data_IF_929393184420
#
_entry.id   IF_929393184420
#
_cell.length_a   1.000
_cell.length_b   1.000
_cell.length_c   1.000
_cell.angle_alpha   90.00
_cell.angle_beta   90.00
_cell.angle_gamma   90.00
#
_symmetry.space_group_name_H-M   'P 1'
#
loop_
_entity.id
_entity.type
_entity.pdbx_description
1 polymer ?
#
# COMPACT_ATOMS: atom_id res chain seq x y z
N UNK A 1 -24.04 11.82 8.26
CA UNK A 1 -22.99 10.24 7.65
C UNK A 1 -23.13 10.69 6.41
N UNK A 2 -21.79 10.20 6.33
CA UNK A 2 -20.59 9.94 4.92
C UNK A 2 -21.27 8.63 4.56
N UNK A 3 -22.08 8.52 3.44
CA UNK A 3 -22.16 7.12 3.32
C UNK A 3 -20.74 6.40 2.65
N UNK A 4 -20.36 5.10 3.96
CA UNK A 4 -19.19 4.65 3.78
C UNK A 4 -19.44 3.87 2.66
N UNK A 5 -18.61 4.02 0.89
CA UNK A 5 -18.92 3.02 0.04
C UNK A 5 -18.04 1.44 0.54
N UNK A 6 -19.09 0.77 -0.63
CA UNK A 6 -18.70 -1.01 -0.03
C UNK A 6 -16.94 -1.26 -0.42
N UNK A 7 -16.67 -2.00 0.89
CA UNK A 7 -15.01 -2.83 0.27
C UNK A 7 -14.98 -3.44 -0.65
N UNK A 8 -14.36 -3.60 -1.84
CA UNK A 8 -14.52 -4.63 -3.33
C UNK A 8 -13.16 -5.52 -2.82
N UNK A 9 -13.65 -6.76 -3.11
CA UNK A 9 -12.21 -7.43 -3.58
C UNK A 9 -11.45 -6.89 -4.25
N UNK A 10 -10.04 -7.25 -3.74
CA UNK A 10 -9.07 -6.43 -4.88
C UNK A 10 -8.69 -7.57 -5.74
N UNK A 11 -8.06 -6.51 -6.75
CA UNK A 11 -7.73 -7.38 -8.07
C UNK A 11 -6.71 -7.89 -7.53
N UNK A 12 -5.65 -9.51 -7.61
CA UNK A 12 -4.22 -9.84 -8.05
C UNK A 12 -3.52 -8.90 -8.69
N UNK A 13 -3.64 -8.12 -9.68
CA UNK A 13 -3.05 -7.16 -10.41
C UNK A 13 -2.88 -6.13 -9.75
N UNK A 14 -3.88 -5.36 -9.03
CA UNK A 14 -4.06 -3.88 -8.32
C UNK A 14 -3.10 -4.28 -6.72
N UNK A 15 -2.85 -5.57 -6.57
CA UNK A 15 -2.53 -5.85 -5.15
C UNK A 15 -0.92 -6.07 -5.70
N UNK A 16 -0.63 -6.25 -6.80
CA UNK A 16 0.87 -6.97 -7.46
C UNK A 16 1.59 -5.34 -7.15
N UNK A 17 0.84 -4.17 -7.92
CA UNK A 17 0.91 -2.99 -8.43
C UNK A 17 1.45 -2.36 -6.91
N UNK A 18 0.24 -2.36 -6.14
CA UNK A 18 0.35 -1.20 -4.88
C UNK A 18 1.84 -2.12 -4.35
N UNK A 19 2.17 -3.85 -4.00
CA UNK A 19 3.11 -4.08 -3.22
C UNK A 19 4.40 -3.94 -4.00
N UNK A 20 4.62 -4.32 -5.32
CA UNK A 20 5.83 -3.61 -5.81
C UNK A 20 6.01 -2.12 -5.61
N UNK A 21 4.97 -0.98 -5.14
CA UNK A 21 5.08 0.28 -5.24
C UNK A 21 6.13 0.42 -4.05
N UNK A 22 4.91 -0.68 -2.69
CA UNK A 22 5.73 -0.69 -1.32
C UNK A 22 7.57 -0.69 -1.18
N UNK A 23 7.46 -1.92 -1.83
CA UNK A 23 8.46 -2.35 -1.85
C UNK A 23 9.91 -1.27 -2.21
N UNK A 24 9.37 -0.05 -3.18
CA UNK A 24 9.80 0.61 -3.90
C UNK A 24 10.25 1.87 -3.39
N UNK A 25 9.20 2.59 -2.70
CA UNK A 25 8.72 3.59 -2.47
C UNK A 25 8.10 3.53 -0.76
N UNK A 26 8.38 4.46 0.00
CA UNK A 26 7.39 4.88 0.86
C UNK A 26 6.37 5.44 0.71
N UNK A 27 4.95 5.69 1.64
CA UNK A 27 3.96 6.39 1.81
C UNK A 27 4.19 7.55 1.37
N UNK A 28 5.24 8.39 1.20
CA UNK A 28 5.66 9.79 0.36
C UNK A 28 5.98 9.63 -0.63
N UNK A 29 6.08 8.31 -1.29
CA UNK A 29 6.98 8.27 -2.48
C UNK A 29 8.32 8.45 -2.88
N UNK A 30 8.95 8.89 -1.40
CA UNK A 30 10.56 8.29 -1.23
C UNK A 30 11.15 7.06 -1.81
N UNK A 31 11.90 6.95 -2.67
CA UNK A 31 13.00 5.30 -2.50
C UNK A 31 12.93 5.54 -1.35
N UNK A 32 13.01 4.00 -1.00
CA UNK A 32 14.13 2.95 0.48
C UNK A 32 15.55 3.88 0.11
N UNK A 33 16.25 4.09 0.82
CA UNK A 33 17.66 4.05 0.84
C UNK A 33 18.62 3.24 0.12
N UNK A 34 17.77 1.98 1.05
CA UNK A 34 18.83 0.57 0.82
C UNK A 34 18.42 -0.11 -0.46
N UNK A 35 19.36 -0.42 -0.77
CA UNK A 35 19.17 -1.24 -2.35
C UNK A 35 18.67 -2.60 -1.94
N UNK A 36 17.76 -2.65 -2.29
CA UNK A 36 16.84 -4.28 -2.62
C UNK A 36 17.30 -5.38 -3.54
N UNK A 37 18.08 -6.08 -2.52
CA UNK A 37 18.90 -7.65 -3.70
C UNK A 37 18.54 -7.80 -4.44
N UNK A 38 16.97 -8.41 -4.47
CA UNK A 38 16.06 -9.12 -5.01
C UNK A 38 15.49 -8.06 -5.99
N UNK A 39 14.98 -8.50 -7.18
CA UNK A 39 14.03 -7.95 -8.60
C UNK A 39 12.96 -7.97 -7.88
N UNK A 40 12.14 -6.59 -7.22
CA UNK A 40 11.08 -6.03 -6.60
C UNK A 40 9.97 -6.93 -7.53
N UNK A 41 9.74 -7.03 -8.68
CA UNK A 41 8.48 -7.02 -9.49
C UNK A 41 8.26 -8.72 -9.18
N UNK A 42 9.34 -9.54 -9.18
CA UNK A 42 9.17 -10.82 -8.62
C UNK A 42 8.93 -11.11 -7.40
N UNK A 43 9.52 -10.24 -6.54
CA UNK A 43 9.09 -10.29 -5.10
C UNK A 43 7.10 -9.87 -4.78
N UNK A 44 7.24 -8.92 -5.61
CA UNK A 44 5.71 -8.13 -5.37
C UNK A 44 4.91 -9.99 -5.62
N UNK A 45 5.02 -10.31 -7.07
CA UNK A 45 4.36 -11.33 -7.42
C UNK A 45 4.61 -12.26 -6.32
N UNK A 46 5.58 -13.14 -5.96
CA UNK A 46 5.26 -14.23 -4.93
C UNK A 46 4.54 -13.84 -3.50
N UNK A 47 4.98 -12.66 -3.16
CA UNK A 47 3.91 -12.21 -1.88
C UNK A 47 2.38 -12.22 -2.28
N UNK A 48 1.97 -11.97 -3.59
CA UNK A 48 0.54 -12.13 -4.00
C UNK A 48 0.20 -13.39 -4.04
N UNK A 49 1.04 -14.07 -4.50
CA UNK A 49 0.73 -15.95 -5.36
C UNK A 49 0.91 -16.51 -2.93
N UNK A 50 1.65 -16.25 -2.40
CA UNK A 50 1.52 -16.57 -1.09
C UNK A 50 0.24 -16.11 -0.19
N UNK A 51 -0.17 -15.13 -0.52
CA UNK A 51 -1.25 -14.32 0.28
C UNK A 51 -2.95 -15.52 -0.29
N UNK A 52 -2.58 -15.39 -1.61
CA UNK A 52 -3.78 -16.40 -2.54
C UNK A 52 -3.39 -17.91 -1.99
N UNK A 53 -2.80 -18.28 -1.66
CA UNK A 53 -2.48 -19.96 -1.34
C UNK A 53 -2.81 -20.07 0.49
N UNK A 54 -2.18 -18.65 1.15
CA UNK A 54 -2.67 -18.95 2.97
C UNK A 54 -3.90 -18.56 3.04
N UNK A 55 -4.96 -18.67 1.89
CA UNK A 55 -6.60 -17.94 2.03
C UNK A 55 -6.92 -16.50 2.30
N UNK A 56 -5.88 -15.48 1.92
CA UNK A 56 -6.32 -14.33 2.40
C UNK A 56 -7.10 -13.46 1.20
N UNK A 57 -7.96 -13.01 1.98
CA UNK A 57 -8.93 -12.32 1.25
C UNK A 57 -8.46 -10.52 1.28
N UNK A 58 -7.92 -10.04 0.36
CA UNK A 58 -7.95 -8.70 0.39
C UNK A 58 -8.87 -7.63 -0.14
N UNK A 59 -9.39 -6.49 0.82
CA UNK A 59 -10.93 -5.95 0.10
C UNK A 59 -10.00 -4.52 0.15
N UNK A 60 -10.33 -3.87 -0.99
CA UNK A 60 -10.12 -2.30 -1.15
C UNK A 60 -11.02 -1.50 -0.96
N UNK A 61 -10.81 -0.14 -0.37
CA UNK A 61 -11.62 0.87 -0.54
C UNK A 61 -11.75 1.40 -1.71
N UNK A 62 -12.82 2.12 -1.98
CA UNK A 62 -13.14 3.33 -2.64
C UNK A 62 -12.48 3.94 -2.80
N UNK A 63 -11.87 4.30 -4.17
CA UNK A 63 -10.58 4.59 -4.72
C UNK A 63 -10.82 6.23 -3.97
N UNK A 64 -9.74 6.78 -3.24
CA UNK A 64 -9.71 7.80 -2.72
C UNK A 64 -10.18 8.94 -4.14
N UNK A 65 -10.70 10.27 -3.97
CA UNK A 65 -11.36 11.32 -4.44
C UNK A 65 -9.50 11.69 -5.18
N UNK A 66 -9.83 12.07 -6.53
CA UNK A 66 -8.33 12.93 -6.80
C UNK A 66 -7.91 14.04 -6.24
N UNK A 67 -7.46 13.83 -5.39
CA UNK A 67 -6.97 15.38 -4.87
C UNK A 67 -5.59 15.14 -5.45
N UNK A 68 -5.38 16.48 -5.80
CA UNK A 68 -4.10 16.84 -6.57
C UNK A 68 -2.91 16.86 -5.44
N UNK A 69 -2.10 16.21 -5.69
CA UNK A 69 -0.81 16.15 -4.94
C UNK A 69 -0.23 17.73 -4.27
N UNK A 70 -1.04 18.42 -3.15
CA UNK A 70 -0.95 18.98 -2.28
C UNK A 70 -0.94 19.17 -1.24
N UNK A 71 -1.89 18.02 -0.77
CA UNK A 71 -2.43 17.79 0.68
C UNK A 71 -2.13 16.37 1.29
N UNK A 72 -0.80 17.44 1.96
CA UNK A 72 -0.10 17.12 3.42
C UNK A 72 -0.89 16.90 3.98
N UNK A 73 -1.74 15.95 3.81
CA UNK A 73 -2.24 15.85 5.41
C UNK A 73 -1.69 14.81 6.03
N UNK A 74 -1.44 14.81 7.53
CA UNK A 74 -0.77 13.73 7.82
C UNK A 74 -1.47 13.02 8.10
N UNK A 75 -0.72 11.55 7.34
CA UNK A 75 -1.24 9.97 7.15
C UNK A 75 -1.82 9.81 8.76
N UNK A 76 -3.00 9.28 8.38
CA UNK A 76 -3.73 8.57 10.26
C UNK A 76 -3.11 7.87 10.63
N UNK A 77 -2.15 7.33 9.92
CA UNK A 77 -1.40 6.58 10.29
C UNK A 77 0.39 7.35 10.85
N UNK A 78 0.32 8.16 11.15
CA UNK A 78 1.31 8.94 12.21
C UNK A 78 2.05 8.29 13.58
N UNK A 79 3.35 8.17 13.52
CA UNK A 79 3.32 7.39 14.67
C UNK A 79 3.12 8.50 15.79
N UNK A 80 2.36 7.82 17.04
CA UNK A 80 1.84 8.63 18.20
C UNK A 80 3.33 9.37 18.65
N UNK A 81 2.54 11.15 18.77
CA UNK A 81 3.54 11.90 19.34
C UNK A 81 4.46 11.43 20.69
N UNK A 82 5.81 11.01 20.35
CA UNK A 82 6.35 10.58 21.78
C UNK A 82 7.39 9.32 21.96
N UNK A 83 7.68 9.18 19.85
CA UNK A 83 8.92 7.56 19.70
C UNK A 83 10.08 8.65 19.01
N UNK A 84 10.42 9.71 19.25
CA UNK A 84 11.62 10.48 19.00
C UNK A 84 12.37 10.45 20.31
N UNK A 85 13.39 9.26 20.61
CA UNK A 85 14.23 9.23 21.65
C UNK A 85 15.48 10.19 20.83
#
# INVERSE_FOLDING_TARGET
>A
MSKEKPLTPADPADLEEAVFYALRFSLTGKPHGKKIREEPRWMARHIVEHLARANYRIMKGPPLPNHSTSDFSPNPGGMPEGWRE
#
